data_IF_255147102489
#
_entry.id   IF_255147102489
#
_cell.length_a   1.000
_cell.length_b   1.000
_cell.length_c   1.000
_cell.angle_alpha   90.00
_cell.angle_beta   90.00
_cell.angle_gamma   90.00
#
_symmetry.space_group_name_H-M   'P 1'
#
loop_
_entity.id
_entity.type
_entity.pdbx_description
1 polymer ?
#
# COMPACT_ATOMS: atom_id res chain seq x y z
N UNK A 1 -15.78 6.39 -8.72
CA UNK A 1 -17.08 5.79 -9.23
C UNK A 1 -18.09 5.88 -8.07
N UNK A 2 -19.26 5.59 -9.24
CA UNK A 2 -20.75 5.84 -7.72
C UNK A 2 -20.49 4.56 -6.79
N UNK A 3 -19.96 3.84 -6.96
CA UNK A 3 -19.60 2.23 -6.14
C UNK A 3 -18.99 3.21 -4.64
N UNK A 4 -17.78 4.13 -4.89
CA UNK A 4 -16.51 4.51 -3.98
C UNK A 4 -17.67 5.23 -3.28
N UNK A 5 -18.67 5.81 -3.84
CA UNK A 5 -19.57 6.90 -3.01
C UNK A 5 -20.01 6.00 -1.58
N UNK A 6 -20.90 4.91 -2.02
CA UNK A 6 -21.44 3.91 -0.96
C UNK A 6 -20.93 3.60 0.12
N UNK A 7 -19.92 3.27 -0.42
CA UNK A 7 -18.23 2.62 0.39
C UNK A 7 -18.17 3.46 1.00
N UNK A 8 -17.71 4.71 0.71
CA UNK A 8 -17.59 5.86 1.67
C UNK A 8 -17.98 6.05 2.25
N UNK A 9 -19.11 5.35 3.13
CA UNK A 9 -19.96 5.64 4.17
C UNK A 9 -19.51 4.57 5.37
N UNK A 10 -18.83 3.77 5.06
CA UNK A 10 -18.11 2.64 5.74
C UNK A 10 -16.61 2.32 5.86
N UNK A 11 -16.47 2.65 4.31
CA UNK A 11 -14.92 3.07 3.94
C UNK A 11 -14.67 3.20 3.09
N UNK A 12 -13.35 3.53 2.45
CA UNK A 12 -12.98 3.95 0.85
C UNK A 12 -11.67 3.08 0.18
N UNK A 13 -11.62 2.37 -0.52
CA UNK A 13 -11.09 1.49 -0.90
C UNK A 13 -10.14 1.89 -2.67
N UNK A 14 -9.20 2.05 -2.73
CA UNK A 14 -8.33 2.56 -3.66
C UNK A 14 -7.69 1.65 -4.39
N UNK A 15 -8.02 0.92 -5.28
CA UNK A 15 -6.84 -0.23 -6.05
C UNK A 15 -5.91 0.66 -7.08
N UNK A 16 -4.77 0.51 -7.30
CA UNK A 16 -4.01 1.08 -8.47
C UNK A 16 -2.51 -0.11 -8.60
N UNK A 17 -2.32 -0.37 -9.89
CA UNK A 17 -1.37 -0.99 -10.44
C UNK A 17 0.11 -0.18 -10.56
N UNK A 18 1.27 -0.53 -10.20
CA UNK A 18 2.26 0.03 -10.36
C UNK A 18 3.36 -0.51 -10.81
N UNK A 19 3.49 -0.23 -12.16
CA UNK A 19 4.83 -0.85 -13.04
C UNK A 19 6.00 -0.58 -12.00
N UNK A 20 6.71 -1.64 -11.41
CA UNK A 20 7.66 -1.23 -10.28
C UNK A 20 9.20 -2.27 -10.92
N UNK A 21 9.44 -1.59 -11.90
CA UNK A 21 10.65 -1.78 -12.41
C UNK A 21 11.96 -1.34 -12.18
N UNK A 22 12.21 -1.50 -10.68
CA UNK A 22 13.91 -1.37 -10.11
C UNK A 22 14.49 -2.58 -10.77
N UNK A 23 15.97 -2.00 -11.06
CA UNK A 23 16.93 -2.56 -11.15
C UNK A 23 16.75 -3.93 -9.95
N UNK A 24 16.80 -3.91 -9.10
CA UNK A 24 16.68 -4.55 -7.72
C UNK A 24 15.71 -5.65 -7.54
N UNK A 25 14.46 -5.47 -8.28
CA UNK A 25 13.27 -6.08 -8.42
C UNK A 25 12.98 -7.02 -9.73
N UNK A 26 12.82 -8.12 -9.43
CA UNK A 26 12.42 -9.23 -10.35
C UNK A 26 10.64 -9.23 -10.79
N UNK A 27 9.95 -8.81 -9.39
CA UNK A 27 8.50 -8.07 -9.92
C UNK A 27 8.67 -7.58 -10.93
N UNK A 28 7.51 -7.43 -11.83
CA UNK A 28 7.07 -6.92 -13.16
C UNK A 28 6.23 -5.88 -12.92
N UNK A 29 5.30 -6.15 -11.51
CA UNK A 29 4.60 -5.28 -10.89
C UNK A 29 4.12 -5.60 -9.30
N UNK A 30 3.68 -4.39 -9.09
CA UNK A 30 3.11 -4.69 -7.65
C UNK A 30 1.96 -4.02 -7.74
N UNK A 31 0.80 -4.66 -6.63
CA UNK A 31 -0.53 -3.77 -6.76
C UNK A 31 -0.50 -3.52 -5.12
N UNK A 32 -1.21 -2.14 -4.75
CA UNK A 32 -1.39 -1.26 -3.89
C UNK A 32 -2.57 -0.82 -3.56
N UNK A 33 -3.32 -1.54 -2.17
CA UNK A 33 -4.80 -1.05 -2.19
C UNK A 33 -4.72 -0.11 -0.74
N UNK A 34 -5.26 0.99 -0.67
CA UNK A 34 -5.04 2.49 -0.02
C UNK A 34 -6.78 2.28 0.73
N UNK A 35 -6.81 1.89 1.62
CA UNK A 35 -8.50 2.27 1.97
C UNK A 35 -8.39 3.36 3.59
N UNK A 36 -9.01 3.52 2.99
CA UNK A 36 -9.75 4.93 4.63
C UNK A 36 -10.93 4.41 4.73
N UNK A 37 -10.64 4.38 6.01
CA UNK A 37 -12.18 3.97 7.01
C UNK A 37 -12.64 5.14 7.83
N UNK A 38 -14.18 5.02 8.14
CA UNK A 38 -14.82 5.89 8.09
C UNK A 38 -16.17 6.06 9.08
N UNK A 39 -16.17 6.41 10.34
CA UNK A 39 -17.43 5.86 10.79
C UNK A 39 -18.90 6.30 10.36
N UNK A 40 -19.78 5.88 10.93
CA UNK A 40 -21.28 6.12 10.52
C UNK A 40 -21.46 7.56 10.56
N UNK A 41 -20.88 8.26 11.28
CA UNK A 41 -20.80 9.96 11.64
C UNK A 41 -19.99 10.64 10.55
N UNK A 42 -19.40 9.84 9.49
CA UNK A 42 -18.30 10.68 9.09
C UNK A 42 -17.18 10.93 9.07
N UNK A 43 -16.12 10.91 10.47
CA UNK A 43 -15.32 10.62 11.19
C UNK A 43 -14.21 9.44 10.45
N UNK A 44 -13.26 9.97 10.21
CA UNK A 44 -12.00 9.11 9.61
C UNK A 44 -11.44 8.25 10.87
N UNK A 45 -11.83 7.43 10.95
CA UNK A 45 -11.13 6.05 11.92
C UNK A 45 -9.82 5.64 11.59
N UNK A 46 -8.98 5.51 10.31
CA UNK A 46 -7.97 4.93 9.96
C UNK A 46 -7.93 5.02 8.91
N UNK A 47 -6.84 4.21 8.04
CA UNK A 47 -6.29 3.38 6.86
C UNK A 47 -5.14 2.50 7.19
N UNK A 48 -5.33 1.93 5.88
CA UNK A 48 -4.55 0.53 5.88
C UNK A 48 -3.95 0.44 4.65
N UNK A 49 -2.86 -0.26 4.50
CA UNK A 49 -2.57 -0.61 2.99
C UNK A 49 -1.99 -1.70 2.83
N UNK A 50 -2.46 -2.23 1.60
CA UNK A 50 -1.93 -3.94 1.37
C UNK A 50 -1.18 -4.13 0.01
N UNK A 51 0.04 -4.23 0.33
CA UNK A 51 1.05 -4.47 -1.34
C UNK A 51 0.71 -6.53 -1.67
N UNK A 52 0.60 -6.41 -3.02
CA UNK A 52 0.89 -7.46 -3.34
C UNK A 52 1.71 -7.58 -4.14
N UNK A 53 3.01 -7.98 -4.26
CA UNK A 53 4.29 -8.61 -5.33
C UNK A 53 4.53 -9.51 -5.58
N UNK A 54 4.93 -10.00 -6.69
CA UNK A 54 4.94 -11.14 -7.42
C UNK A 54 6.34 -11.59 -7.87
N UNK A 55 7.15 -12.35 -7.42
CA UNK A 55 8.53 -12.69 -7.81
C UNK A 55 8.57 -14.20 -7.89
N UNK A 56 9.84 -14.28 -8.97
CA UNK A 56 10.37 -15.77 -9.66
C UNK A 56 10.96 -16.18 -8.32
N UNK A 57 11.26 -15.35 -7.77
CA UNK A 57 12.53 -16.18 -6.60
C UNK A 57 11.75 -16.17 -5.10
N UNK A 58 12.65 -16.37 -4.28
CA UNK A 58 11.67 -17.34 -3.13
C UNK A 58 12.05 -16.03 -1.99
N UNK A 59 12.38 -14.58 -2.43
CA UNK A 59 12.60 -13.32 -1.61
C UNK A 59 11.14 -13.80 -0.64
N UNK A 60 11.12 -13.26 0.65
CA UNK A 60 10.17 -13.37 1.33
C UNK A 60 10.04 -11.27 2.18
N UNK A 61 8.57 -11.14 1.87
CA UNK A 61 8.85 -9.82 2.82
C UNK A 61 8.70 -9.32 4.19
N UNK A 62 9.86 -8.78 4.37
CA UNK A 62 9.78 -8.70 6.03
C UNK A 62 8.62 -7.82 6.93
N UNK A 63 8.35 -7.74 8.01
CA UNK A 63 7.59 -6.84 8.62
C UNK A 63 7.47 -5.85 8.77
N UNK A 64 8.56 -4.90 7.89
CA UNK A 64 9.09 -3.70 8.36
C UNK A 64 8.30 -3.01 7.07
N UNK A 65 7.93 -1.78 7.41
CA UNK A 65 6.99 -0.88 6.44
C UNK A 65 7.75 0.47 6.78
N UNK A 66 8.34 1.47 5.93
CA UNK A 66 8.55 2.66 6.51
C UNK A 66 7.40 3.52 5.32
N UNK A 67 6.93 4.51 6.04
CA UNK A 67 6.08 5.51 5.04
C UNK A 67 7.15 6.49 5.29
N UNK A 68 7.23 7.53 4.47
CA UNK A 68 7.86 8.35 4.27
C UNK A 68 6.77 9.91 3.92
N UNK A 69 6.53 10.97 4.78
CA UNK A 69 6.20 11.76 4.62
C UNK A 69 7.17 13.42 4.63
N UNK A 70 7.25 13.65 3.02
CA UNK A 70 7.85 15.02 3.29
C UNK A 70 9.22 14.67 4.04
N UNK A 71 10.16 13.62 3.88
CA UNK A 71 11.45 13.57 4.80
C UNK A 71 11.20 12.57 5.97
N UNK A 72 9.91 12.88 6.43
CA UNK A 72 9.32 12.50 7.84
C UNK A 72 9.31 10.47 7.89
N UNK A 73 9.76 10.08 8.25
CA UNK A 73 9.81 8.96 8.57
C UNK A 73 8.84 8.02 9.69
N UNK A 74 7.76 7.37 9.17
CA UNK A 74 6.84 6.57 10.16
C UNK A 74 7.27 5.02 10.07
N UNK A 75 7.37 4.60 11.04
CA UNK A 75 8.05 2.89 10.97
C UNK A 75 6.76 2.25 11.75
N UNK A 76 6.58 1.16 10.80
CA UNK A 76 5.32 0.08 10.73
C UNK A 76 5.70 -0.99 10.93
N UNK A 77 4.93 -2.25 11.74
CA UNK A 77 5.15 -3.44 11.20
C UNK A 77 3.80 -3.96 10.93
N UNK A 78 4.12 -4.69 9.41
CA UNK A 78 2.79 -5.27 8.43
C UNK A 78 2.71 -6.61 9.20
N UNK A 79 1.49 -7.38 8.74
CA UNK A 79 1.37 -8.63 8.77
C UNK A 79 1.53 -9.27 7.10
N UNK A 80 2.44 -9.92 7.29
CA UNK A 80 2.88 -10.58 6.03
C UNK A 80 2.85 -12.15 5.56
N UNK A 81 2.25 -12.28 4.14
CA UNK A 81 2.09 -13.99 3.83
C UNK A 81 2.71 -14.04 2.42
N UNK A 82 3.24 -15.23 2.56
CA UNK A 82 4.41 -15.79 1.34
C UNK A 82 3.35 -16.83 0.78
N UNK A 83 3.10 -17.10 -0.54
CA UNK A 83 2.63 -17.89 -1.15
C UNK A 83 3.24 -18.38 -2.22
N UNK A 84 3.98 -19.85 -2.39
CA UNK A 84 4.74 -19.79 -3.04
C UNK A 84 4.08 -20.26 -4.57
N UNK A 85 4.70 -20.58 -5.71
CA UNK A 85 4.01 -20.87 -6.56
C UNK A 85 3.71 -22.20 -7.05
N UNK A 86 2.78 -22.71 -7.92
CA UNK A 86 1.70 -21.88 -8.52
C UNK A 86 0.75 -21.50 -7.39
N UNK A 87 0.82 -19.75 -7.98
CA UNK A 87 -0.74 -19.19 -7.25
C UNK A 87 -1.78 -19.13 -7.25
N UNK A 88 -2.60 -19.61 -7.16
CA UNK A 88 -3.94 -20.48 -6.85
C UNK A 88 -4.79 -18.95 -7.03
N UNK A 89 -5.46 -19.22 -8.81
CA UNK A 89 -6.72 -17.94 -8.88
C UNK A 89 -5.53 -17.05 -9.60
N UNK A 90 -4.25 -16.72 -9.75
CA UNK A 90 -3.59 -15.88 -10.60
C UNK A 90 -3.36 -16.68 -11.77
N UNK A 91 -3.32 -15.26 -12.98
CA UNK A 91 -2.78 -15.49 -14.10
C UNK A 91 -1.67 -16.24 -14.56
N UNK A 92 -0.89 -16.29 -13.56
CA UNK A 92 0.91 -16.07 -13.52
C UNK A 92 1.22 -17.68 -12.94
N UNK A 93 1.34 -18.62 -12.90
CA UNK A 93 1.49 -19.90 -12.07
C UNK A 93 2.91 -19.80 -11.54
N UNK A 94 3.65 -19.28 -12.05
CA UNK A 94 4.97 -19.59 -12.03
C UNK A 94 5.77 -18.19 -11.56
N UNK A 95 5.12 -17.71 -10.65
CA UNK A 95 5.54 -16.56 -9.14
C UNK A 95 5.19 -16.64 -8.44
N UNK A 96 5.71 -16.53 -7.29
CA UNK A 96 6.05 -16.48 -5.83
C UNK A 96 4.69 -14.81 -5.65
N UNK A 97 3.87 -15.05 -4.75
CA UNK A 97 3.12 -14.09 -4.16
C UNK A 97 3.56 -13.66 -3.08
N UNK A 98 3.88 -12.58 -2.42
CA UNK A 98 4.05 -11.85 -1.24
C UNK A 98 3.39 -10.92 -1.18
N UNK A 99 2.29 -10.68 -0.11
CA UNK A 99 1.53 -9.73 0.44
C UNK A 99 1.53 -9.28 1.83
N UNK A 100 1.29 -7.76 2.15
CA UNK A 100 2.04 -7.61 3.24
C UNK A 100 0.79 -6.62 3.23
N UNK A 101 0.08 -6.14 4.56
CA UNK A 101 -1.16 -5.90 4.97
C UNK A 101 0.00 -4.39 6.22
N UNK A 102 -0.62 -3.76 6.23
CA UNK A 102 -0.80 -2.62 7.42
C UNK A 102 -1.32 -1.36 7.35
N UNK A 103 -1.49 -0.89 8.60
CA UNK A 103 -2.58 -0.42 9.21
C UNK A 103 -1.67 1.18 9.28
N UNK A 104 -1.88 2.27 8.89
CA UNK A 104 -0.76 4.02 8.81
C UNK A 104 -1.46 3.68 10.21
N UNK A 105 -0.13 4.36 10.87
CA UNK A 105 0.17 5.59 12.17
C UNK A 105 -1.20 6.34 12.56
N UNK A 106 -1.91 6.53 13.13
CA UNK A 106 -3.03 7.67 13.22
C UNK A 106 -2.56 8.81 12.90
N UNK A 107 -1.10 9.61 13.62
CA UNK A 107 -0.84 10.61 13.33
C UNK A 107 -0.05 10.66 12.02
N UNK A 108 0.25 9.85 11.07
CA UNK A 108 0.26 9.86 9.68
C UNK A 108 -0.51 10.28 8.97
N UNK A 109 -1.94 10.47 9.61
CA UNK A 109 -3.18 10.73 8.78
C UNK A 109 -3.11 11.96 7.93
N UNK A 110 -2.76 13.28 9.07
CA UNK A 110 -2.80 14.43 9.09
C UNK A 110 -1.59 14.64 7.68
N UNK A 111 -0.26 13.78 7.97
CA UNK A 111 1.23 14.27 7.66
C UNK A 111 1.08 14.43 6.10
N UNK A 112 0.20 13.07 5.66
CA UNK A 112 0.15 12.62 4.21
C UNK A 112 -0.97 13.41 4.01
N UNK A 113 -2.08 14.14 4.26
CA UNK A 113 -2.96 15.13 3.67
C UNK A 113 -2.07 16.12 3.54
N UNK A 114 -0.96 16.50 4.35
CA UNK A 114 -0.29 18.18 3.95
C UNK A 114 0.84 18.00 3.61
N UNK A 115 1.67 16.58 2.52
CA UNK A 115 2.69 16.21 1.78
C UNK A 115 2.33 16.36 0.95
N UNK A 116 3.85 16.97 0.69
CA UNK A 116 3.96 17.57 -1.08
C UNK A 116 4.47 15.85 -1.75
N UNK A 117 5.11 15.25 -0.81
CA UNK A 117 5.96 13.86 -1.41
C UNK A 117 5.33 12.88 -0.40
N UNK A 118 4.87 11.31 -0.71
CA UNK A 118 4.69 10.39 -0.18
C UNK A 118 5.47 9.28 -0.96
N UNK A 119 6.27 8.31 -0.05
CA UNK A 119 6.37 7.06 -0.11
C UNK A 119 6.83 6.30 0.88
N UNK A 120 6.51 4.71 0.08
CA UNK A 120 6.10 3.62 1.04
C UNK A 120 7.89 2.81 0.54
N UNK A 121 8.22 2.20 1.94
CA UNK A 121 9.60 1.06 1.61
C UNK A 121 9.21 -0.04 2.37
N UNK A 122 9.08 -1.23 1.75
CA UNK A 122 9.11 -2.65 1.79
C UNK A 122 10.41 -3.04 1.38
N UNK A 123 10.41 -4.30 2.76
CA UNK A 123 12.22 -4.84 2.53
C UNK A 123 11.94 -6.11 2.80
N UNK A 124 12.50 -6.87 2.10
CA UNK A 124 12.77 -8.24 1.38
C UNK A 124 13.81 -8.92 2.55
N UNK A 125 13.60 -10.46 2.55
CA UNK A 125 15.01 -10.88 3.89
C UNK A 125 16.17 -11.31 2.94
N UNK A 126 16.09 -11.17 1.84
CA UNK A 126 17.16 -11.12 0.61
C UNK A 126 17.94 -9.28 0.78
N UNK A 127 17.50 -8.59 1.56
CA UNK A 127 18.37 -6.93 1.48
C UNK A 127 17.72 -6.03 0.43
N UNK A 128 16.93 -6.77 -0.26
CA UNK A 128 16.23 -5.76 -1.83
C UNK A 128 15.39 -5.24 -0.98
N UNK A 129 14.84 -4.13 -1.59
CA UNK A 129 13.70 -3.27 -1.14
C UNK A 129 12.80 -3.13 -2.30
N UNK A 130 11.23 -2.20 -1.92
CA UNK A 130 10.99 -1.89 -3.21
C UNK A 130 9.98 -0.52 -2.40
N UNK A 131 10.88 0.42 -3.11
CA UNK A 131 9.99 1.66 -3.06
C UNK A 131 9.37 2.40 -4.37
N UNK A 132 8.00 2.72 -3.09
CA UNK A 132 6.45 2.83 -4.29
C UNK A 132 6.96 4.73 -3.95
N UNK A 133 6.82 5.39 -4.88
CA UNK A 133 6.46 6.64 -4.68
C UNK A 133 5.13 6.79 -4.96
N UNK A 134 4.57 7.82 -4.53
CA UNK A 134 3.52 7.95 -5.24
C UNK A 134 3.80 8.86 -6.25
N UNK A 135 3.02 9.18 -7.29
CA UNK A 135 2.72 10.06 -8.44
C UNK A 135 1.52 10.90 -7.78
N UNK A 136 1.73 12.05 -8.15
CA UNK A 136 0.96 13.55 -8.42
C UNK A 136 -0.90 12.93 -8.44
N UNK A 137 -1.27 12.31 -9.06
CA UNK A 137 -2.65 11.73 -9.45
C UNK A 137 -2.82 10.83 -7.96
N UNK A 138 -1.97 9.72 -7.91
CA UNK A 138 -2.18 9.16 -6.53
C UNK A 138 -2.10 9.84 -5.35
N UNK A 139 -1.24 10.10 -4.90
CA UNK A 139 -0.80 11.12 -3.86
C UNK A 139 -2.31 12.16 -3.83
N UNK A 140 -2.81 12.66 -4.66
CA UNK A 140 -4.09 13.22 -4.61
C UNK A 140 -5.31 12.69 -4.20
N UNK A 141 -5.25 11.51 -5.02
CA UNK A 141 -6.16 10.64 -4.69
C UNK A 141 -6.24 10.31 -3.12
N UNK A 142 -5.17 9.45 -2.43
CA UNK A 142 -5.01 9.58 -1.17
C UNK A 142 -5.55 10.50 -0.26
N UNK A 143 -5.09 11.49 -0.50
CA UNK A 143 -5.57 12.88 0.41
C UNK A 143 -6.75 13.08 0.23
N UNK A 144 -7.23 12.95 -1.12
CA UNK A 144 -8.77 13.71 -1.08
C UNK A 144 -9.85 12.53 -0.20
N UNK A 145 -9.15 11.15 -0.24
CA UNK A 145 -9.67 10.30 0.87
C UNK A 145 -9.51 10.29 1.80
N UNK A 146 -8.58 10.42 2.48
CA UNK A 146 -8.79 11.07 4.04
C UNK A 146 -9.21 11.78 4.41
N UNK A 147 -9.35 12.74 3.33
CA UNK A 147 -10.43 14.30 3.62
C UNK A 147 -11.52 14.63 4.01
N UNK A 148 -12.16 13.30 3.48
CA UNK A 148 -13.74 13.12 3.09
C UNK A 148 -14.19 13.37 4.88
N UNK A 149 -13.51 12.81 5.88
CA UNK A 149 -14.44 12.59 7.32
C UNK A 149 -14.16 14.20 7.67
N UNK A 150 -13.65 15.53 6.92
CA UNK A 150 -13.72 16.66 7.94
C UNK A 150 -14.94 17.30 7.53
#
# INVERSE_FOLDING_TARGET
GVLLILVGIFGLTYTYQIDHRSARSLSAYAHIDFQASYTGEGRLEGATLTLRDYRFDEAKLLPDVVLYTDGAAWEMKAATKYTPRPVPGTDNPYKNENKCFVELPRASLPAIRKATSVRVRFYYDNGQTIDLPLNEPDLAYWQRELGRGI
#
